data_IF_765743472877
#
_entry.id   IF_765743472877
#
_cell.length_a   1.000
_cell.length_b   1.000
_cell.length_c   1.000
_cell.angle_alpha   90.00
_cell.angle_beta   90.00
_cell.angle_gamma   90.00
#
_symmetry.space_group_name_H-M   'P 1'
#
loop_
_entity.id
_entity.type
_entity.pdbx_description
1 polymer ?
#
# COMPACT_ATOMS: atom_id res chain seq x y z
N UNK A 1 -8.14 -11.03 -16.25
CA UNK A 1 -8.09 -10.10 -15.15
C UNK A 1 -6.91 -9.27 -15.56
N UNK A 2 -6.05 -9.84 -15.10
CA UNK A 2 -4.80 -8.24 -15.13
C UNK A 2 -4.65 -7.50 -16.32
N UNK A 3 -4.99 -8.05 -17.61
CA UNK A 3 -4.94 -6.83 -18.84
C UNK A 3 -6.24 -5.92 -18.18
N UNK A 4 -7.33 -6.72 -18.13
CA UNK A 4 -8.18 -5.71 -18.05
C UNK A 4 -8.50 -4.34 -16.99
N UNK A 5 -7.36 -4.99 -15.63
CA UNK A 5 -7.18 -4.06 -14.58
C UNK A 5 -6.06 -3.39 -15.17
N UNK A 6 -4.89 -3.53 -15.58
CA UNK A 6 -4.11 -2.61 -16.12
C UNK A 6 -4.81 -1.49 -17.45
N UNK A 7 -5.77 -2.02 -18.09
CA UNK A 7 -6.41 -1.18 -18.92
C UNK A 7 -7.09 0.06 -18.37
N UNK A 8 -7.83 -0.44 -17.34
CA UNK A 8 -8.35 0.29 -16.03
C UNK A 8 -7.62 1.77 -15.42
N UNK A 9 -6.64 1.22 -14.91
CA UNK A 9 -5.83 1.69 -14.37
C UNK A 9 -5.02 2.73 -14.88
N UNK A 10 -4.77 2.34 -16.61
CA UNK A 10 -4.37 3.40 -17.51
C UNK A 10 -5.19 4.64 -17.72
N UNK A 11 -6.16 4.06 -18.50
CA UNK A 11 -7.19 4.90 -18.63
C UNK A 11 -7.56 5.73 -17.73
N UNK A 12 -7.41 5.54 -16.51
CA UNK A 12 -7.75 6.30 -15.55
C UNK A 12 -6.70 7.47 -15.28
N UNK A 13 -5.58 6.90 -15.03
CA UNK A 13 -4.26 7.43 -15.16
C UNK A 13 -3.99 8.53 -15.87
N UNK A 14 -4.18 8.18 -17.16
CA UNK A 14 -3.98 9.17 -18.35
C UNK A 14 -5.34 10.09 -18.72
N UNK A 15 -6.74 9.60 -17.93
CA UNK A 15 -8.02 10.66 -18.30
C UNK A 15 -7.98 11.46 -16.85
N UNK A 16 -7.97 11.37 -15.33
CA UNK A 16 -7.96 11.76 -14.59
C UNK A 16 -6.79 12.28 -13.95
N UNK A 17 -5.70 11.47 -13.33
CA UNK A 17 -4.48 11.86 -12.64
C UNK A 17 -3.27 12.50 -13.91
N UNK A 18 -2.69 12.13 -14.07
CA UNK A 18 -1.73 12.82 -15.31
C UNK A 18 -1.97 13.96 -15.72
N UNK A 19 -3.77 14.59 -16.17
CA UNK A 19 -3.76 15.77 -16.32
C UNK A 19 -3.81 16.93 -15.50
N UNK A 20 -4.00 16.27 -13.71
CA UNK A 20 -4.38 17.57 -12.70
C UNK A 20 -2.54 17.55 -12.03
N UNK A 21 -1.80 16.47 -12.39
CA UNK A 21 -0.37 16.24 -11.84
C UNK A 21 0.40 17.76 -12.38
N UNK A 22 0.70 18.23 -11.29
CA UNK A 22 1.22 19.83 -10.86
C UNK A 22 0.54 20.74 -11.90
N UNK A 23 -0.80 20.67 -11.67
CA UNK A 23 -1.69 21.32 -12.74
C UNK A 23 -2.73 21.48 -11.53
N UNK A 24 -3.09 21.08 -10.07
CA UNK A 24 -4.32 21.48 -9.20
C UNK A 24 -4.06 22.68 -8.82
N UNK A 25 -5.67 23.30 -8.53
CA UNK A 25 -5.76 24.41 -8.59
C UNK A 25 -5.82 24.20 -6.91
N UNK A 26 -5.50 25.16 -5.73
CA UNK A 26 -5.68 25.18 -4.46
C UNK A 26 -6.70 24.86 -4.30
N UNK A 27 -8.30 25.34 -4.92
CA UNK A 27 -9.65 25.37 -4.16
C UNK A 27 -9.68 23.38 -4.83
N UNK A 28 -9.05 22.52 -5.51
CA UNK A 28 -9.05 21.18 -5.85
C UNK A 28 -8.53 20.25 -4.46
N UNK A 29 -7.75 21.18 -3.40
CA UNK A 29 -7.16 20.51 -2.56
C UNK A 29 -7.98 20.62 -1.42
N UNK A 30 -8.32 19.45 -0.79
CA UNK A 30 -9.06 19.72 0.48
C UNK A 30 -8.35 19.11 1.63
N UNK A 31 -8.22 19.51 3.13
CA UNK A 31 -7.22 18.17 3.83
C UNK A 31 -8.95 17.37 4.67
N UNK A 32 -8.48 16.11 4.46
CA UNK A 32 -9.68 15.59 5.45
C UNK A 32 -9.37 15.37 6.79
N UNK A 33 -8.36 16.02 7.46
CA UNK A 33 -7.55 16.01 8.87
C UNK A 33 -6.62 15.82 9.06
N UNK A 34 -5.54 15.83 10.13
CA UNK A 34 -4.38 15.84 10.68
C UNK A 34 -3.32 15.27 9.33
N UNK A 35 -3.31 16.34 8.53
CA UNK A 35 -2.40 16.22 7.01
C UNK A 35 -2.43 15.13 6.12
N UNK A 36 -3.65 15.11 5.55
CA UNK A 36 -4.43 13.94 5.07
C UNK A 36 -5.10 14.56 3.89
N UNK A 37 -4.60 14.99 2.74
CA UNK A 37 -5.16 15.63 1.85
C UNK A 37 -6.06 14.68 0.93
N UNK A 38 -6.97 15.00 0.76
CA UNK A 38 -7.63 15.04 -0.54
C UNK A 38 -7.90 15.82 -1.55
N UNK A 39 -7.87 15.47 -3.05
CA UNK A 39 -8.10 16.23 -4.46
C UNK A 39 -9.06 15.74 -4.56
N UNK A 40 -9.56 16.29 -5.97
CA UNK A 40 -10.78 16.29 -6.75
C UNK A 40 -10.40 14.91 -7.60
N UNK A 41 -9.13 14.93 -8.41
CA UNK A 41 -8.61 14.06 -8.54
C UNK A 41 -8.74 12.27 -8.05
N UNK A 42 -8.37 12.31 -6.98
CA UNK A 42 -8.69 11.07 -5.72
C UNK A 42 -10.36 10.87 -5.89
N UNK A 43 -10.85 11.36 -6.13
CA UNK A 43 -12.94 11.31 -6.25
C UNK A 43 -13.24 10.88 -7.26
N UNK A 44 -12.85 11.55 -8.40
CA UNK A 44 -12.93 11.44 -9.61
C UNK A 44 -12.33 9.95 -9.96
N UNK A 45 -11.67 9.90 -9.65
CA UNK A 45 -10.78 8.18 -9.84
C UNK A 45 -11.14 7.16 -8.91
N UNK A 46 -11.38 7.46 -8.20
CA UNK A 46 -12.45 6.49 -7.55
C UNK A 46 -13.73 6.12 -8.24
N UNK A 47 -14.51 6.78 -9.07
CA UNK A 47 -15.51 6.73 -9.03
C UNK A 47 -15.57 6.07 -10.52
N UNK A 48 -14.86 5.96 -11.28
CA UNK A 48 -14.16 5.44 -12.85
C UNK A 48 -13.75 4.10 -12.19
N UNK A 49 -12.83 3.88 -11.45
CA UNK A 49 -12.23 2.72 -10.93
C UNK A 49 -13.59 1.72 -10.30
N UNK A 50 -14.18 2.31 -9.45
CA UNK A 50 -15.57 1.50 -8.57
C UNK A 50 -16.67 1.04 -10.41
N UNK A 51 -17.22 1.97 -11.52
CA UNK A 51 -17.50 1.52 -12.47
C UNK A 51 -16.83 0.54 -12.88
N UNK A 52 -16.12 0.59 -13.68
CA UNK A 52 -14.80 -0.53 -14.32
C UNK A 52 -14.63 -1.64 -13.39
N UNK A 53 -14.37 -1.68 -12.23
CA UNK A 53 -14.66 -3.00 -11.54
C UNK A 53 -15.94 -3.54 -11.46
N UNK A 54 -17.16 -2.90 -11.48
CA UNK A 54 -18.44 -3.29 -11.64
C UNK A 54 -19.13 -4.27 -12.73
N UNK A 55 -18.03 -3.50 -13.59
CA UNK A 55 -17.85 -4.23 -15.28
C UNK A 55 -17.03 -5.88 -14.80
N UNK A 56 -16.14 -5.59 -14.65
CA UNK A 56 -15.64 -7.19 -14.09
C UNK A 56 -16.18 -8.00 -13.45
N UNK A 57 -16.72 -7.68 -12.34
CA UNK A 57 -17.03 -8.44 -11.31
C UNK A 57 -18.95 -7.53 -11.05
N UNK A 58 -19.96 -8.13 -11.81
CA UNK A 58 -20.86 -7.46 -11.67
C UNK A 58 -21.28 -8.29 -9.84
N UNK A 59 -22.29 -7.30 -8.83
CA UNK A 59 -22.72 -7.60 -7.65
C UNK A 59 -21.39 -7.82 -6.72
N UNK A 60 -20.43 -7.60 -6.69
CA UNK A 60 -19.22 -7.50 -6.11
C UNK A 60 -19.10 -5.94 -5.26
N UNK A 61 -19.08 -5.76 -4.02
CA UNK A 61 -18.95 -4.16 -3.37
C UNK A 61 -17.60 -3.74 -3.09
N UNK A 62 -17.58 -2.65 -3.84
CA UNK A 62 -16.17 -2.02 -3.33
C UNK A 62 -16.22 -1.37 -2.28
N UNK A 63 -14.92 -1.21 -2.06
CA UNK A 63 -14.56 -0.57 -0.80
C UNK A 63 -13.09 0.62 -1.23
N UNK A 64 -13.71 1.66 -1.45
CA UNK A 64 -12.86 2.66 -1.90
C UNK A 64 -12.20 3.37 -0.85
N UNK A 65 -11.51 4.38 -0.76
CA UNK A 65 -10.79 5.32 0.43
C UNK A 65 -11.70 6.46 0.73
N UNK A 66 -11.84 6.95 -0.59
CA UNK A 66 -13.32 8.10 -0.55
C UNK A 66 -14.91 7.85 0.23
N UNK A 67 -15.07 6.74 -0.13
CA UNK A 67 -16.05 6.20 0.09
C UNK A 67 -16.63 5.67 1.35
N UNK A 68 -15.04 5.06 2.16
CA UNK A 68 -15.33 4.79 3.50
C UNK A 68 -14.93 6.15 4.41
N UNK A 69 -14.11 7.45 3.73
CA UNK A 69 -14.31 8.16 4.36
C UNK A 69 -15.39 9.16 4.77
N UNK A 70 -16.18 8.68 3.09
CA UNK A 70 -17.55 9.61 3.47
C UNK A 70 -18.40 8.93 4.82
N UNK A 71 -18.47 7.35 4.44
CA UNK A 71 -19.46 6.81 4.81
C UNK A 71 -18.76 5.54 5.78
N UNK A 72 -18.24 5.16 6.79
CA UNK A 72 -16.99 4.25 7.69
C UNK A 72 -18.04 3.10 7.38
N UNK A 73 -19.02 2.98 7.43
CA UNK A 73 -19.78 1.58 7.33
C UNK A 73 -19.62 0.84 5.92
N UNK A 74 -19.30 1.70 4.65
CA UNK A 74 -18.39 1.01 3.58
C UNK A 74 -17.12 -0.29 4.18
N UNK A 75 -16.66 0.03 5.66
CA UNK A 75 -15.64 -0.98 6.17
C UNK A 75 -16.22 -1.99 6.45
N UNK A 76 -17.69 -2.47 6.79
CA UNK A 76 -18.46 -3.53 7.08
C UNK A 76 -18.02 -4.66 6.03
N UNK A 77 -17.82 -4.10 4.54
CA UNK A 77 -17.86 -5.12 3.49
C UNK A 77 -16.32 -5.57 3.36
N UNK A 78 -15.26 -5.48 4.45
CA UNK A 78 -14.36 -5.81 4.29
C UNK A 78 -14.03 -7.52 4.47
N UNK A 79 -14.96 -7.76 5.17
CA UNK A 79 -15.55 -9.27 6.03
C UNK A 79 -16.19 -9.80 4.90
N UNK A 80 -16.55 -9.93 3.51
CA UNK A 80 -17.38 -10.23 2.68
C UNK A 80 -16.10 -10.72 0.90
N UNK A 81 -16.63 -10.58 0.27
CA UNK A 81 -16.41 -10.25 -1.28
C UNK A 81 -16.04 -9.11 -1.67
N UNK A 82 -15.36 -8.55 -1.66
CA UNK A 82 -15.22 -7.56 -2.17
C UNK A 82 -13.95 -6.78 -2.90
N UNK A 83 -14.06 -5.77 -3.83
CA UNK A 83 -12.64 -4.98 -4.50
C UNK A 83 -12.51 -3.82 -3.23
N UNK A 84 -11.09 -3.88 -3.16
CA UNK A 84 -10.52 -2.53 -2.45
C UNK A 84 -9.77 -2.01 -3.06
N UNK A 85 -10.01 -0.69 -3.18
CA UNK A 85 -9.60 0.66 -3.84
C UNK A 85 -8.76 1.67 -3.28
N UNK A 86 -7.64 1.71 -3.77
CA UNK A 86 -7.13 3.38 -3.45
C UNK A 86 -6.86 4.63 -4.72
N UNK A 87 -7.65 5.03 -5.15
CA UNK A 87 -7.61 5.62 -6.39
C UNK A 87 -5.61 6.49 -6.32
N UNK A 88 -5.46 7.19 -5.71
CA UNK A 88 -4.18 8.05 -5.72
C UNK A 88 -3.73 7.31 -4.86
N UNK A 89 -2.72 6.49 -4.10
CA UNK A 89 -2.05 6.43 -3.07
C UNK A 89 -0.82 7.29 -3.16
N UNK A 90 -0.19 7.75 -1.84
CA UNK A 90 0.41 8.85 -2.35
C UNK A 90 0.05 10.48 -2.56
N UNK A 91 -1.51 10.11 -2.24
CA UNK A 91 -2.19 11.76 -2.30
C UNK A 91 -1.42 12.99 -2.05
N UNK A 92 -0.31 13.26 -1.19
CA UNK A 92 0.48 13.88 -0.44
C UNK A 92 1.68 14.75 -1.41
N UNK A 93 2.39 13.19 -1.88
CA UNK A 93 3.03 13.64 -3.09
C UNK A 93 2.19 14.27 -4.25
N UNK A 94 1.24 13.37 -4.74
CA UNK A 94 0.29 14.03 -5.70
C UNK A 94 -0.02 15.76 -6.10
N UNK A 95 -0.49 15.99 -4.60
CA UNK A 95 -0.89 17.19 -4.61
C UNK A 95 0.06 18.04 -4.37
N UNK A 96 1.73 17.87 -3.96
CA UNK A 96 2.53 18.60 -3.61
C UNK A 96 3.45 18.34 -5.09
N UNK A 97 3.20 17.89 -6.27
CA UNK A 97 3.73 17.96 -7.68
C UNK A 97 4.78 17.29 -7.55
N UNK A 98 4.51 16.12 -6.80
CA UNK A 98 6.26 15.13 -6.33
C UNK A 98 5.35 13.57 -6.86
N UNK A 99 6.51 13.12 -7.22
CA UNK A 99 6.87 11.73 -6.89
C UNK A 99 6.65 11.20 -5.65
N UNK A 100 6.84 9.80 -5.24
CA UNK A 100 5.58 8.74 -6.54
C UNK A 100 4.60 8.73 -6.08
N UNK A 101 3.49 8.27 -6.67
CA UNK A 101 2.23 8.06 -6.45
C UNK A 101 1.53 6.94 -7.32
N UNK A 102 0.55 6.10 -7.27
CA UNK A 102 0.32 5.24 -7.54
C UNK A 102 -1.84 4.71 -7.29
N UNK A 103 -1.88 3.92 -8.15
CA UNK A 103 -3.34 3.29 -8.29
C UNK A 103 -3.35 1.71 -7.12
N UNK A 104 -3.67 1.75 -6.63
CA UNK A 104 -3.54 -0.10 -5.45
C UNK A 104 -5.35 -0.53 -5.95
N UNK A 105 -5.19 -1.74 -6.13
CA UNK A 105 -6.51 -2.58 -5.96
C UNK A 105 -5.96 -3.78 -5.25
N UNK A 106 -7.13 -4.51 -4.75
CA UNK A 106 -7.24 -5.76 -4.28
C UNK A 106 -8.46 -6.11 -4.84
N UNK A 107 -8.38 -7.63 -4.52
CA UNK A 107 -9.49 -8.77 -4.79
C UNK A 107 -9.52 -9.52 -3.17
N UNK A 108 -10.58 -9.16 -2.27
CA UNK A 108 -10.57 -9.86 -1.29
C UNK A 108 -11.76 -10.48 -0.75
N UNK A 109 -11.48 -12.05 0.17
CA UNK A 109 -13.00 -12.42 0.38
C UNK A 109 -12.72 -12.80 1.64
N UNK A 110 -13.84 -12.82 2.99
CA UNK A 110 -13.44 -13.51 4.09
C UNK A 110 -12.40 -12.87 4.92
N UNK A 111 -12.03 -11.40 4.74
CA UNK A 111 -11.16 -10.60 5.37
C UNK A 111 -9.93 -10.92 4.52
N UNK A 112 -9.19 -11.80 3.50
CA UNK A 112 -8.28 -12.01 3.04
C UNK A 112 -8.38 -11.73 1.84
N UNK A 113 -7.31 -11.14 1.06
CA UNK A 113 -7.00 -10.54 -0.05
C UNK A 113 -6.37 -12.03 -1.04
N UNK A 114 -6.98 -12.05 -2.27
CA UNK A 114 -6.44 -13.39 -3.28
C UNK A 114 -6.00 -12.64 -4.20
N UNK A 115 -5.81 -11.29 -4.48
CA UNK A 115 -5.22 -10.69 -5.70
C UNK A 115 -5.20 -9.40 -5.50
N UNK A 116 -4.08 -8.64 -5.97
CA UNK A 116 -3.56 -7.69 -5.56
C UNK A 116 -2.86 -6.88 -7.28
N UNK A 117 -3.07 -5.56 -7.42
CA UNK A 117 -2.45 -4.75 -8.00
C UNK A 117 -2.02 -3.51 -7.96
N UNK A 118 -0.63 -3.20 -8.11
CA UNK A 118 -0.21 -2.27 -7.98
C UNK A 118 0.39 -1.33 -9.09
N UNK A 119 -0.22 0.00 -9.70
CA UNK A 119 -0.15 0.62 -11.00
C UNK A 119 0.39 2.12 -10.38
N UNK A 120 2.00 2.35 -10.77
CA UNK A 120 2.47 3.32 -10.90
C UNK A 120 2.47 4.21 -11.96
N UNK A 121 1.58 5.50 -11.82
CA UNK A 121 0.78 6.47 -12.87
C UNK A 121 2.10 6.87 -13.54
N UNK A 122 2.96 7.32 -12.63
CA UNK A 122 4.63 7.93 -13.41
C UNK A 122 5.07 7.35 -14.83
N UNK A 123 5.61 5.57 -14.02
CA UNK A 123 6.27 5.08 -15.15
C UNK A 123 5.76 3.92 -15.99
N UNK A 124 4.27 3.50 -15.38
CA UNK A 124 3.53 2.77 -16.07
C UNK A 124 3.76 1.14 -15.40
N UNK A 125 4.06 1.04 -14.57
CA UNK A 125 5.13 0.09 -13.76
C UNK A 125 3.86 -0.72 -13.05
N UNK A 126 3.71 -2.41 -13.94
CA UNK A 126 2.24 -2.47 -13.13
C UNK A 126 2.88 -4.04 -12.41
N UNK A 127 2.64 -4.20 -11.34
CA UNK A 127 2.66 -5.26 -10.38
C UNK A 127 1.69 -6.03 -10.23
N UNK A 128 1.53 -7.04 -10.14
CA UNK A 128 -0.26 -7.80 -9.63
C UNK A 128 0.70 -9.33 -8.87
N UNK A 129 0.29 -10.00 -8.61
CA UNK A 129 -0.35 -11.08 -7.98
C UNK A 129 -1.34 -11.73 -7.48
N UNK A 130 -1.62 -13.40 -7.35
CA UNK A 130 -2.75 -13.87 -7.28
C UNK A 130 -1.92 -14.86 -6.23
N UNK A 131 -3.41 -15.40 -4.83
CA UNK A 131 -2.90 -16.04 -4.09
C UNK A 131 -2.17 -17.62 -4.59
N UNK A 132 -0.89 -17.34 -4.29
CA UNK A 132 -0.42 -19.32 -4.46
C UNK A 132 -0.15 -19.33 -6.10
N UNK A 133 0.02 -17.69 -6.68
CA UNK A 133 0.33 -17.81 -8.16
C UNK A 133 1.44 -17.16 -8.29
N UNK A 134 2.31 -16.65 -7.36
CA UNK A 134 3.20 -15.64 -7.48
C UNK A 134 3.49 -14.28 -7.99
N UNK A 135 4.38 -13.71 -7.67
CA UNK A 135 4.00 -12.10 -8.11
C UNK A 135 4.71 -12.09 -9.24
N UNK A 136 4.30 -10.73 -10.19
CA UNK A 136 4.71 -10.19 -11.30
C UNK A 136 5.06 -8.35 -11.20
N UNK A 137 5.80 -8.23 -12.48
CA UNK A 137 5.86 -7.15 -12.59
C UNK A 137 6.16 -6.61 -14.64
N UNK A 138 4.69 -6.19 -14.58
CA UNK A 138 4.68 -6.37 -16.49
C UNK A 138 5.23 -7.47 -17.11
N UNK A 139 4.27 -8.47 -16.17
CA UNK A 139 3.73 -10.04 -16.55
C UNK A 139 5.50 -10.86 -16.42
N UNK A 140 5.93 -10.51 -16.05
CA UNK A 140 7.44 -10.64 -15.62
C UNK A 140 7.59 -11.44 -14.44
N UNK A 141 7.96 -12.59 -13.84
CA UNK A 141 7.63 -13.09 -12.39
C UNK A 141 8.78 -12.56 -11.64
N UNK A 142 8.46 -12.09 -11.08
CA UNK A 142 9.66 -11.62 -9.63
C UNK A 142 9.64 -12.30 -8.37
N UNK A 143 11.38 -12.35 -8.20
CA UNK A 143 11.13 -12.92 -6.73
C UNK A 143 11.99 -11.77 -5.64
N UNK A 144 11.41 -11.63 -4.21
CA UNK A 144 11.99 -10.36 -3.62
C UNK A 144 13.46 -11.19 -3.02
N UNK A 145 14.18 -9.84 -3.00
CA UNK A 145 15.21 -10.00 -3.12
C UNK A 145 15.95 -8.91 -1.83
N UNK A 146 17.28 -9.31 -0.81
CA UNK A 146 17.62 -8.08 -0.26
C UNK A 146 18.31 -7.16 -1.06
N UNK A 147 18.85 -5.94 -0.50
CA UNK A 147 19.82 -5.23 -0.99
C UNK A 147 20.98 -5.84 -0.81
N UNK A 148 21.36 -6.83 0.52
CA UNK A 148 22.61 -7.26 0.33
C UNK A 148 23.73 -6.17 1.26
N UNK A 149 23.32 -5.12 1.86
CA UNK A 149 23.41 -4.25 2.29
C UNK A 149 23.95 -4.77 4.25
N UNK A 150 25.30 -4.07 4.49
CA UNK A 150 25.42 -4.22 5.88
C UNK A 150 25.45 -3.14 6.84
N UNK A 151 24.68 -2.33 7.35
CA UNK A 151 23.53 -2.93 8.23
C UNK A 151 22.21 -3.11 7.00
N UNK A 152 21.63 -3.25 6.83
CA UNK A 152 19.85 -3.84 6.44
C UNK A 152 19.58 -2.51 6.11
N UNK A 153 18.84 -2.57 4.84
CA UNK A 153 17.94 -0.69 4.24
C UNK A 153 17.18 -1.15 5.25
N UNK A 154 16.41 0.41 6.02
CA UNK A 154 15.18 0.18 6.42
C UNK A 154 14.36 1.61 6.16
N UNK A 155 13.23 1.39 5.52
CA UNK A 155 12.06 2.89 5.19
C UNK A 155 11.29 2.36 6.18
N UNK A 156 11.37 3.41 7.74
CA UNK A 156 10.48 3.59 8.61
C UNK A 156 9.96 4.28 8.38
N UNK A 157 8.45 4.16 8.88
CA UNK A 157 7.25 5.30 8.68
C UNK A 157 7.05 5.78 10.77
N UNK A 158 7.17 6.67 10.52
CA UNK A 158 7.29 7.50 11.92
C UNK A 158 5.86 8.26 12.47
N UNK A 159 4.76 8.13 11.25
CA UNK A 159 4.01 8.99 10.95
C UNK A 159 3.13 9.33 12.06
N UNK A 160 1.93 8.07 11.91
CA UNK A 160 1.03 7.34 12.83
C UNK A 160 1.50 6.86 13.98
N UNK A 161 2.97 6.94 14.53
CA UNK A 161 3.06 6.20 16.12
C UNK A 161 2.88 7.44 16.68
N UNK A 162 2.50 7.00 18.02
CA UNK A 162 2.38 7.93 19.31
C UNK A 162 3.98 8.33 19.55
N UNK A 163 4.25 9.57 20.16
CA UNK A 163 5.55 10.11 20.80
C UNK A 163 6.74 8.93 21.53
N UNK A 164 5.56 8.23 22.68
CA UNK A 164 6.64 7.22 23.60
C UNK A 164 7.11 6.07 21.98
N UNK A 165 6.22 5.60 21.41
CA UNK A 165 7.22 4.75 19.86
C UNK A 165 7.34 4.79 19.21
N UNK A 166 7.16 6.27 18.84
CA UNK A 166 8.35 7.17 17.77
C UNK A 166 9.80 7.29 18.69
N UNK A 167 9.78 7.96 19.50
CA UNK A 167 11.02 7.97 20.22
C UNK A 167 11.88 6.57 20.27
N UNK A 168 11.11 5.68 21.47
CA UNK A 168 11.72 3.92 21.50
C UNK A 168 12.23 3.58 19.81
N UNK A 169 11.33 3.70 19.08
CA UNK A 169 12.03 3.35 17.18
C UNK A 169 12.77 3.95 17.17
N UNK A 170 13.14 5.16 17.08
CA UNK A 170 14.44 5.91 17.06
C UNK A 170 15.31 5.97 17.81
N UNK A 171 15.54 5.55 19.32
CA UNK A 171 16.55 4.82 20.04
C UNK A 171 16.93 3.25 19.95
N UNK A 172 15.78 2.84 19.97
CA UNK A 172 16.40 1.02 19.64
C UNK A 172 16.25 0.53 18.50
N UNK A 173 15.47 1.06 17.49
CA UNK A 173 15.41 0.10 16.50
C UNK A 173 15.89 0.86 15.43
N UNK A 174 16.37 2.06 14.85
CA UNK A 174 16.92 2.71 13.91
C UNK A 174 18.44 2.69 13.68
N UNK A 175 19.05 2.59 14.96
CA UNK A 175 20.66 2.37 14.85
C UNK A 175 21.31 1.10 14.49
N UNK A 176 20.21 -0.03 14.44
CA UNK A 176 20.57 -1.20 13.38
C UNK A 176 20.65 -1.21 12.28
N UNK A 177 20.32 -0.24 11.49
CA UNK A 177 19.63 -0.30 9.74
C UNK A 177 20.54 1.24 9.59
N UNK A 178 20.44 0.94 8.05
CA UNK A 178 21.06 2.22 7.34
C UNK A 178 19.59 2.53 7.09
N UNK A 179 19.14 3.73 7.48
CA UNK A 179 17.71 4.48 6.90
C UNK A 179 18.02 4.85 5.80
N UNK A 180 16.74 5.29 4.81
CA UNK A 180 16.27 5.96 4.26
C UNK A 180 14.86 6.59 4.19
N UNK A 181 14.85 7.01 3.22
CA UNK A 181 13.08 8.54 3.67
C UNK A 181 12.68 6.96 2.97
N UNK A 182 11.42 7.40 3.62
CA UNK A 182 9.71 6.70 3.00
C UNK A 182 9.43 7.20 2.21
N UNK A 183 8.59 6.41 1.07
CA UNK A 183 8.53 7.49 -0.26
C UNK A 183 6.98 8.02 -0.15
N UNK A 184 6.13 7.76 1.44
CA UNK A 184 4.96 8.66 1.41
C UNK A 184 3.54 7.78 0.54
N UNK A 185 3.91 6.86 0.19
CA UNK A 185 3.32 5.79 -1.25
C UNK A 185 3.31 4.47 -1.29
N UNK A 186 2.44 3.78 -0.37
CA UNK A 186 2.35 1.77 -0.65
C UNK A 186 2.76 1.46 -1.81
N UNK A 187 2.22 2.30 -3.13
CA UNK A 187 2.62 1.25 -4.04
C UNK A 187 3.58 1.77 -4.64
N UNK A 188 4.32 2.42 -4.05
CA UNK A 188 5.95 2.44 -4.37
C UNK A 188 6.48 1.58 -3.08
N UNK A 189 6.43 1.92 -1.84
CA UNK A 189 6.93 1.06 -0.98
C UNK A 189 7.21 -0.43 -1.02
N UNK A 190 6.17 -1.08 -1.20
CA UNK A 190 5.96 -2.65 -1.26
C UNK A 190 7.03 -2.87 -2.55
N UNK A 191 7.08 -2.36 -3.78
CA UNK A 191 7.82 -2.74 -5.20
C UNK A 191 9.43 -2.33 -4.41
N UNK A 192 9.84 -1.64 -3.97
CA UNK A 192 11.11 -1.32 -3.34
C UNK A 192 11.47 -2.43 -2.05
N UNK A 193 10.80 -3.11 -1.36
CA UNK A 193 11.31 -4.15 -0.87
C UNK A 193 11.50 -5.34 -1.47
N UNK A 194 10.73 -5.95 -2.56
CA UNK A 194 10.78 -7.19 -3.08
C UNK A 194 11.81 -6.73 -4.15
N UNK A 195 12.11 -5.39 -4.77
CA UNK A 195 12.97 -4.90 -6.03
C UNK A 195 14.23 -5.37 -5.69
N UNK A 196 14.69 -4.64 -3.97
CA UNK A 196 16.48 -5.22 -3.95
C UNK A 196 17.15 -3.35 -3.22
N UNK A 197 15.44 -2.62 -3.36
CA UNK A 197 15.85 -0.96 -2.54
C UNK A 197 15.71 -1.06 -1.22
N UNK A 198 14.94 -1.20 -0.95
CA UNK A 198 14.74 -1.45 1.14
C UNK A 198 14.57 -3.06 1.29
N UNK A 199 15.52 -3.02 2.63
CA UNK A 199 15.39 -4.60 3.44
C UNK A 199 13.72 -4.67 4.31
N UNK A 200 13.58 -3.48 4.65
CA UNK A 200 12.52 -3.25 6.17
C UNK A 200 11.93 -2.25 5.76
N UNK A 201 10.31 -2.37 6.03
CA UNK A 201 9.56 -1.39 6.48
C UNK A 201 8.57 -1.41 7.74
N UNK A 202 8.25 -0.30 8.50
CA UNK A 202 7.34 -0.73 9.50
C UNK A 202 6.62 0.44 9.02
N UNK A 203 5.01 -0.22 9.43
CA UNK A 203 3.74 0.62 8.97
C UNK A 203 2.99 0.61 10.09
N UNK A 204 2.25 1.91 10.63
CA UNK A 204 1.82 2.37 11.93
C UNK A 204 0.15 1.93 11.76
N UNK A 205 -0.27 2.51 10.60
CA UNK A 205 -1.41 2.89 10.04
C UNK A 205 -1.93 1.93 9.36
N UNK A 206 -2.62 0.74 8.93
CA UNK A 206 -2.94 -0.39 8.36
C UNK A 206 -3.75 -0.07 7.40
N UNK A 207 -4.79 0.50 7.16
CA UNK A 207 -5.72 0.60 6.24
C UNK A 207 -5.74 0.15 4.89
N UNK A 208 -6.90 -0.70 4.58
CA UNK A 208 -7.19 -1.90 3.45
C UNK A 208 -6.55 -1.92 2.36
N UNK A 209 -7.11 -0.14 1.94
CA UNK A 209 -6.98 0.45 0.55
C UNK A 209 -5.00 0.60 0.62
N UNK A 210 -4.18 1.14 1.23
CA UNK A 210 -2.68 0.89 1.48
C UNK A 210 -2.59 0.39 1.29
N UNK A 211 -2.70 -0.98 1.77
CA UNK A 211 -1.76 -2.22 2.30
C UNK A 211 -2.59 -3.71 1.60
N UNK A 212 -3.51 -4.28 1.01
CA UNK A 212 -3.98 -5.39 1.19
C UNK A 212 -3.11 -5.68 -0.57
N UNK A 213 -3.09 -4.92 -1.54
CA UNK A 213 -2.54 -5.12 -2.89
C UNK A 213 -1.22 -5.30 -2.29
N UNK A 214 -0.37 -4.91 -1.54
CA UNK A 214 1.15 -4.40 -1.13
C UNK A 214 1.28 -5.94 -0.74
N UNK A 215 0.85 -6.39 0.34
CA UNK A 215 0.74 -7.33 1.13
C UNK A 215 1.37 -8.87 0.60
N UNK A 216 -0.03 -9.07 0.15
CA UNK A 216 -0.53 -10.27 -0.77
C UNK A 216 0.93 -9.90 -2.22
N UNK A 217 1.18 -9.10 -2.76
CA UNK A 217 2.05 -8.74 -3.73
C UNK A 217 3.63 -9.35 -2.89
N UNK A 218 3.97 -8.92 -1.80
CA UNK A 218 5.01 -8.98 -1.57
C UNK A 218 5.27 -10.21 -0.87
N UNK A 219 4.30 -11.14 -0.27
CA UNK A 219 4.11 -12.18 0.21
C UNK A 219 4.26 -13.46 -0.89
N UNK A 220 3.95 -13.10 -2.04
CA UNK A 220 3.79 -13.85 -3.03
C UNK A 220 5.27 -13.90 -4.07
N UNK A 221 6.04 -12.77 -3.81
CA UNK A 221 7.32 -12.38 -4.44
C UNK A 221 8.34 -12.96 -3.38
N UNK A 222 8.01 -13.67 -1.88
CA UNK A 222 8.53 -15.18 -1.57
C UNK A 222 9.07 -13.84 -0.22
N UNK A 223 9.02 -12.24 0.12
CA UNK A 223 9.17 -11.18 0.99
C UNK A 223 8.25 -11.81 2.22
N UNK A 224 8.09 -11.14 3.04
CA UNK A 224 7.28 -11.37 4.24
C UNK A 224 6.34 -10.24 4.90
N UNK A 225 5.51 -9.87 4.77
CA UNK A 225 4.31 -8.79 5.30
C UNK A 225 3.46 -9.09 6.25
N UNK A 226 4.27 -9.18 7.46
CA UNK A 226 2.54 -9.75 8.28
C UNK A 226 2.68 -8.86 9.80
N UNK A 227 1.81 -9.31 10.59
CA UNK A 227 2.05 -8.54 11.96
C UNK A 227 3.03 -8.61 12.83
N UNK A 228 3.75 -7.69 13.50
CA UNK A 228 4.45 -7.96 14.66
C UNK A 228 4.75 -8.77 15.49
N UNK A 229 3.26 -9.83 15.70
CA UNK A 229 2.88 -11.21 16.45
C UNK A 229 2.91 -12.09 15.46
N UNK A 230 3.14 -11.87 14.21
CA UNK A 230 3.19 -13.15 13.05
C UNK A 230 2.34 -13.81 12.49
N UNK A 231 0.99 -13.10 13.01
CA UNK A 231 -0.14 -13.44 12.67
C UNK A 231 -0.26 -12.68 11.20
N UNK A 232 -1.13 -13.18 10.13
CA UNK A 232 -1.13 -12.96 8.78
C UNK A 232 -1.78 -11.49 8.88
N UNK A 233 -1.72 -10.60 7.97
CA UNK A 233 -2.72 -9.11 7.61
C UNK A 233 -3.85 -9.63 7.38
N UNK A 234 -5.05 -8.94 7.58
CA UNK A 234 -6.18 -9.11 7.46
C UNK A 234 -7.09 -7.76 7.07
N UNK A 235 -7.78 -7.85 6.14
CA UNK A 235 -8.54 -6.67 5.85
C UNK A 235 -9.23 -6.06 6.50
N UNK A 236 -10.28 -6.59 7.21
CA UNK A 236 -11.03 -7.20 7.98
C UNK A 236 -10.79 -6.29 9.27
N UNK A 237 -9.68 -6.38 9.61
CA UNK A 237 -9.08 -5.66 10.72
C UNK A 237 -8.17 -4.31 10.75
N UNK A 238 -8.72 -3.63 9.60
CA UNK A 238 -8.35 -2.06 9.69
C UNK A 238 -7.97 -1.48 10.96
N UNK A 239 -8.80 -1.24 11.85
CA UNK A 239 -8.51 -0.58 12.85
C UNK A 239 -7.46 -1.27 13.65
N UNK A 240 -6.84 -2.30 13.42
CA UNK A 240 -5.04 -3.19 14.17
C UNK A 240 -4.06 -2.26 13.44
N UNK A 241 -3.25 -2.06 14.19
CA UNK A 241 -1.77 -1.35 14.28
C UNK A 241 -1.22 -1.80 14.04
N UNK A 242 -0.09 -1.67 13.50
CA UNK A 242 1.08 -2.38 13.30
C UNK A 242 1.58 -3.72 11.79
N UNK A 243 2.11 -3.28 11.53
CA UNK A 243 2.58 -3.95 9.62
C UNK A 243 4.12 -3.98 9.52
N UNK A 244 4.74 -5.10 9.65
CA UNK A 244 6.23 -5.04 9.16
C UNK A 244 6.58 -5.98 7.82
N UNK A 245 6.82 -5.32 6.62
CA UNK A 245 7.11 -5.61 5.51
C UNK A 245 8.68 -5.76 5.64
N UNK A 246 9.51 -7.15 4.97
CA UNK A 246 10.26 -6.77 4.98
C UNK A 246 10.79 -7.94 3.49
N UNK A 247 12.07 -7.74 2.57
CA UNK A 247 12.54 -8.33 1.60
C UNK A 247 12.83 -10.23 1.56
N UNK A 248 13.08 -10.40 2.97
CA UNK A 248 12.76 -12.01 3.51
C UNK A 248 12.13 -12.21 4.73
N UNK A 249 11.84 -13.90 4.82
CA UNK A 249 11.44 -13.66 6.14
C UNK A 249 12.65 -13.79 7.16
N UNK A 250 13.37 -13.89 7.12
CA UNK A 250 14.92 -13.42 8.26
C UNK A 250 15.10 -12.24 8.23
N UNK A 251 14.83 -11.46 7.39
CA UNK A 251 15.08 -9.84 7.85
C UNK A 251 13.79 -9.81 8.40
N UNK A 252 12.69 -10.19 8.14
CA UNK A 252 11.10 -9.64 8.99
C UNK A 252 11.55 -10.17 10.50
N UNK A 253 11.81 -11.56 11.25
CA UNK A 253 12.05 -11.93 11.94
C UNK A 253 13.50 -11.08 12.69
N UNK A 254 14.25 -10.73 12.20
CA UNK A 254 14.94 -9.54 12.75
C UNK A 254 14.47 -8.45 13.26
N UNK A 255 13.66 -7.77 12.34
CA UNK A 255 12.79 -6.54 13.05
C UNK A 255 11.95 -6.71 13.74
N UNK A 256 10.79 -7.94 13.82
CA UNK A 256 10.04 -7.74 14.73
C UNK A 256 10.62 -8.65 16.24
N UNK A 257 12.14 -9.29 15.84
CA UNK A 257 12.95 -9.97 17.64
C UNK A 257 12.86 -8.34 18.49
N UNK A 258 13.70 -7.20 17.46
CA UNK A 258 13.92 -6.28 18.11
C UNK A 258 12.95 -5.74 18.26
N UNK A 259 11.35 -5.15 17.76
CA UNK A 259 9.98 -4.39 18.25
C UNK A 259 9.95 -5.06 19.54
N UNK A 260 9.68 -6.57 19.42
CA UNK A 260 9.28 -7.06 20.83
C UNK A 260 10.51 -7.01 22.07
N UNK A 261 11.60 -6.88 21.88
CA UNK A 261 12.04 -6.30 23.07
C UNK A 261 11.83 -4.58 23.82
N UNK A 262 11.17 -3.58 22.74
CA UNK A 262 10.64 -2.52 22.88
C UNK A 262 9.36 -2.78 23.91
N UNK A 263 8.92 -3.94 23.83
CA UNK A 263 7.49 -3.80 24.43
C UNK A 263 7.45 -4.67 26.06
N UNK A 264 8.54 -5.27 26.61
CA UNK A 264 8.86 -6.16 27.84
C UNK A 264 9.60 -4.95 28.54
#
# INVERSE_FOLDING_TARGET
MDGEILALCRSVSERVILPRFRNLADSEIEDKGGHDPVTIADRESEALLCEGLNKLASGVAVVGEEAAHADPAVLDRLAGDCWIVDPIDGTRNFAAGKPPFGILIARASGGEAHSGWIYDCLTGRFCSAHLGAGAFVDGERVTARPTGDAPPVAAISLIFMDNAKREATKEHIAPHYRLVDIPYCAAEQYPRLALGENDVSIFERTLAWDHAAGVLWLNEAGGKAARPDGTAYRVDQWQRKGLVGAASPALWQDMVGRLSALSG
#
